data_IF_882109486134
#
_entry.id   IF_882109486134
#
_cell.length_a   1.000
_cell.length_b   1.000
_cell.length_c   1.000
_cell.angle_alpha   90.00
_cell.angle_beta   90.00
_cell.angle_gamma   90.00
#
_symmetry.space_group_name_H-M   'P 1'
#
loop_
_entity.id
_entity.type
_entity.pdbx_description
1 polymer ?
#
# COMPACT_ATOMS: atom_id res chain seq x y z
N UNK A 1 -5.08 -8.86 -4.13
CA UNK A 1 -4.21 -8.85 -3.40
C UNK A 1 -3.80 -9.57 -2.51
N UNK A 2 -2.32 -10.00 -2.72
CA UNK A 2 -1.51 -10.58 -1.91
C UNK A 2 -0.45 -10.46 -1.08
N UNK A 3 -0.27 -10.71 0.25
CA UNK A 3 0.88 -10.60 0.92
C UNK A 3 1.33 -11.79 1.40
N UNK A 4 2.98 -11.82 1.01
CA UNK A 4 3.65 -13.12 1.01
C UNK A 4 5.04 -13.19 1.43
N UNK A 5 5.37 -13.57 2.17
CA UNK A 5 6.82 -13.31 2.83
C UNK A 5 7.73 -14.44 2.38
N UNK A 6 7.15 -15.54 1.19
CA UNK A 6 8.04 -16.27 0.90
C UNK A 6 9.69 -15.84 0.28
N UNK A 7 9.66 -14.90 -0.34
CA UNK A 7 10.58 -14.61 -1.05
C UNK A 7 11.16 -13.28 -0.27
N UNK A 8 11.03 -12.69 1.10
CA UNK A 8 11.09 -11.76 1.84
C UNK A 8 9.67 -10.75 1.70
N UNK A 9 9.02 -10.28 2.69
CA UNK A 9 7.76 -9.67 2.61
C UNK A 9 7.45 -8.78 0.90
N UNK A 10 6.53 -9.49 0.10
CA UNK A 10 5.94 -8.68 -0.60
C UNK A 10 4.49 -8.29 -0.44
N UNK A 11 4.33 -7.66 -1.61
CA UNK A 11 2.94 -6.99 -2.39
C UNK A 11 2.48 -7.37 -3.48
N UNK A 12 2.15 -8.69 -3.38
CA UNK A 12 1.48 -8.53 -5.41
C UNK A 12 -0.47 -8.47 -5.54
N UNK A 13 -0.08 -7.38 -6.31
CA UNK A 13 -1.09 -7.31 -6.86
C UNK A 13 -1.47 -7.90 -8.46
N UNK A 14 -2.47 -8.63 -8.22
CA UNK A 14 -2.83 -8.82 -9.40
C UNK A 14 -4.46 -8.62 -9.93
N UNK A 15 -4.17 -8.46 -11.41
CA UNK A 15 -5.59 -8.20 -12.00
C UNK A 15 -6.81 -9.34 -12.03
N UNK A 16 -6.28 -10.67 -12.34
CA UNK A 16 -7.30 -11.33 -11.97
C UNK A 16 -6.88 -13.09 -11.30
N UNK A 17 -7.47 -13.77 -10.52
CA UNK A 17 -7.53 -14.51 -9.52
C UNK A 17 -6.67 -15.52 -10.64
N UNK A 18 -6.84 -15.87 -11.58
CA UNK A 18 -6.27 -17.38 -12.65
C UNK A 18 -4.83 -16.55 -13.14
N UNK A 19 -4.18 -15.14 -13.02
CA UNK A 19 -3.49 -15.32 -13.57
C UNK A 19 -2.16 -15.31 -12.85
N UNK A 20 -1.28 -16.38 -13.31
CA UNK A 20 0.21 -16.56 -12.59
C UNK A 20 1.09 -15.51 -12.52
N UNK A 21 1.06 -14.29 -13.33
CA UNK A 21 2.00 -13.16 -13.38
C UNK A 21 1.39 -11.99 -12.49
N UNK A 22 1.66 -10.95 -11.33
CA UNK A 22 1.02 -10.42 -10.81
C UNK A 22 1.30 -8.55 -11.61
N UNK A 23 0.13 -8.11 -11.83
CA UNK A 23 0.32 -6.74 -12.04
C UNK A 23 1.27 -5.57 -12.05
N UNK A 24 1.24 -5.78 -10.66
CA UNK A 24 2.39 -5.52 -10.02
C UNK A 24 2.75 -6.08 -8.92
N UNK A 25 4.58 -6.54 -8.30
CA UNK A 25 4.75 -6.50 -6.87
C UNK A 25 5.37 -5.62 -6.54
N UNK A 26 5.09 -5.31 -5.01
CA UNK A 26 6.49 -4.07 -4.12
C UNK A 26 6.75 -5.34 -3.43
N UNK A 27 8.29 -4.97 -2.88
CA UNK A 27 9.56 -4.96 -1.96
C UNK A 27 8.87 -4.22 -1.37
N UNK A 28 8.58 -4.64 -0.13
CA UNK A 28 7.76 -4.07 1.47
C UNK A 28 8.85 -3.26 1.58
N UNK A 29 10.07 -4.42 1.84
CA UNK A 29 11.28 -3.81 2.45
C UNK A 29 11.61 -2.28 2.50
N UNK A 30 11.42 -2.03 1.00
CA UNK A 30 11.75 -0.59 0.50
C UNK A 30 11.01 0.56 0.68
N UNK A 31 9.52 -0.12 1.11
CA UNK A 31 8.18 0.57 1.34
C UNK A 31 7.72 1.34 2.67
N UNK A 32 7.21 2.36 2.37
CA UNK A 32 6.39 3.13 3.51
C UNK A 32 4.70 3.41 3.31
N UNK A 33 4.54 3.37 4.48
CA UNK A 33 2.92 3.06 4.57
C UNK A 33 2.29 4.57 4.94
N UNK A 34 1.39 5.06 4.33
CA UNK A 34 1.02 6.78 4.67
C UNK A 34 -0.28 6.39 4.97
N UNK A 35 -0.83 7.08 5.86
CA UNK A 35 -2.53 7.11 5.98
C UNK A 35 -2.81 8.23 5.74
N UNK A 36 -4.15 8.01 4.58
CA UNK A 36 -4.50 8.92 3.60
C UNK A 36 -5.69 9.84 4.05
N UNK A 37 -5.80 11.16 4.74
CA UNK A 37 -7.29 12.00 4.75
C UNK A 37 -8.33 11.37 3.93
N UNK A 38 -9.32 11.24 4.06
CA UNK A 38 -10.26 10.98 3.23
C UNK A 38 -11.17 11.82 2.44
N UNK A 39 -10.92 12.94 2.72
CA UNK A 39 -10.90 14.13 1.85
C UNK A 39 -9.82 14.08 0.66
N UNK A 40 -9.30 13.08 0.45
CA UNK A 40 -8.20 13.51 -0.89
C UNK A 40 -8.79 12.38 -1.78
N UNK A 41 -9.53 11.22 -1.36
CA UNK A 41 -10.20 10.50 -2.85
C UNK A 41 -11.75 10.45 -2.51
N UNK A 42 -12.56 11.46 -1.35
CA UNK A 42 -13.75 10.88 -0.63
C UNK A 42 -14.08 9.52 -0.83
N UNK A 43 -13.27 8.61 -0.01
CA UNK A 43 -12.95 7.45 0.17
C UNK A 43 -12.55 6.92 1.43
N UNK A 44 -13.01 6.38 2.47
CA UNK A 44 -12.92 6.42 3.68
C UNK A 44 -11.55 5.01 3.48
N UNK A 45 -11.30 5.09 5.19
CA UNK A 45 -10.17 3.98 5.21
C UNK A 45 -9.06 3.42 4.00
N UNK A 46 -8.56 4.86 3.84
CA UNK A 46 -7.37 4.81 3.15
C UNK A 46 -5.97 4.62 3.11
N UNK A 47 -5.17 3.73 2.67
CA UNK A 47 -3.48 3.95 2.66
C UNK A 47 -2.94 4.58 1.89
N UNK A 48 -1.65 4.91 1.55
CA UNK A 48 -0.62 4.62 0.32
C UNK A 48 0.39 3.75 0.75
N UNK A 49 0.90 2.95 -0.41
CA UNK A 49 2.10 2.22 -0.05
C UNK A 49 2.98 2.97 -0.80
N UNK A 50 4.04 3.09 -1.13
CA UNK A 50 5.01 3.86 -2.06
C UNK A 50 6.52 3.20 -1.86
N UNK A 51 7.34 3.42 -2.33
CA UNK A 51 8.52 2.72 -2.68
C UNK A 51 9.41 4.47 -1.74
N UNK A 52 10.21 4.09 -0.82
CA UNK A 52 10.85 4.73 -0.41
C UNK A 52 12.03 5.87 -0.80
N UNK A 53 12.09 6.98 -1.11
CA UNK A 53 13.33 7.53 -1.86
C UNK A 53 13.14 7.81 -3.30
N UNK A 54 12.19 7.08 -3.88
CA UNK A 54 11.58 7.49 -5.28
C UNK A 54 10.94 7.74 -6.03
N UNK A 55 10.62 9.00 -6.27
CA UNK A 55 9.36 9.55 -7.39
C UNK A 55 8.78 9.12 -8.20
N UNK A 56 9.34 8.40 -8.87
CA UNK A 56 9.27 7.45 -10.18
C UNK A 56 8.36 6.30 -10.12
N UNK A 57 8.76 5.63 -9.00
CA UNK A 57 7.93 4.27 -8.51
C UNK A 57 6.81 4.35 -8.53
N UNK A 58 6.32 2.80 -8.43
CA UNK A 58 4.69 2.56 -8.83
C UNK A 58 4.51 2.14 -7.43
N UNK A 59 3.34 3.30 -7.14
CA UNK A 59 2.67 3.53 -5.44
C UNK A 59 1.36 3.38 -5.48
N UNK A 60 0.66 2.34 -4.99
CA UNK A 60 -0.83 2.08 -4.46
C UNK A 60 -1.40 2.09 -3.60
N UNK A 61 -2.41 2.82 -4.16
CA UNK A 61 -3.41 3.43 -3.19
C UNK A 61 -4.74 2.04 -2.66
N UNK A 62 -4.50 2.17 -1.14
CA UNK A 62 -5.46 1.26 -0.80
C UNK A 62 -6.71 1.60 -0.18
N UNK A 63 -8.43 1.24 -0.52
CA UNK A 63 -8.87 1.99 0.01
C UNK A 63 -9.95 0.28 0.71
N UNK A 64 -10.83 0.66 2.02
CA UNK A 64 -11.18 -0.52 2.36
C UNK A 64 -12.59 -0.29 2.91
N UNK A 65 -13.63 -1.20 2.67
CA UNK A 65 -15.02 -1.10 2.87
C UNK A 65 -14.95 -1.23 4.11
N UNK A 66 -14.46 -1.99 5.07
CA UNK A 66 -14.66 -2.00 6.34
C UNK A 66 -13.52 -1.63 7.06
N UNK A 67 -13.53 -0.63 8.64
CA UNK A 67 -12.75 -0.37 9.53
C UNK A 67 -11.63 -1.78 10.01
N UNK A 68 -12.24 -2.58 10.37
CA UNK A 68 -11.82 -3.75 10.53
C UNK A 68 -10.81 -4.61 9.60
N UNK A 69 -10.76 -4.49 8.35
CA UNK A 69 -10.08 -4.87 6.95
C UNK A 69 -8.55 -4.15 6.91
N UNK A 70 -9.17 -2.40 6.93
CA UNK A 70 -7.94 -1.58 6.97
C UNK A 70 -7.37 -1.84 8.11
N UNK A 71 -7.65 -2.13 9.23
CA UNK A 71 -6.80 -1.94 10.48
C UNK A 71 -5.97 -3.41 10.53
N UNK A 72 -6.21 -4.53 10.02
CA UNK A 72 -5.60 -5.67 9.74
C UNK A 72 -4.92 -5.36 8.72
N UNK A 73 -5.03 -4.95 7.61
CA UNK A 73 -4.36 -4.43 6.37
C UNK A 73 -3.08 -3.35 7.08
N UNK A 74 -3.52 -2.40 7.69
CA UNK A 74 -2.25 -1.65 8.61
C UNK A 74 -1.75 -2.18 9.13
N UNK A 75 -2.17 -2.88 10.03
CA UNK A 75 -0.92 -3.67 11.74
C UNK A 75 -0.46 -4.33 10.22
N UNK A 76 -0.51 -5.02 9.32
CA UNK A 76 0.19 -6.29 8.32
C UNK A 76 1.23 -5.36 7.36
N UNK A 77 1.00 -4.16 7.03
CA UNK A 77 1.76 -3.63 6.37
C UNK A 77 3.16 -2.68 7.22
N UNK A 78 2.34 -2.20 8.31
CA UNK A 78 3.41 -1.83 9.05
C UNK A 78 4.99 -2.76 9.35
N UNK A 79 4.53 -4.23 9.79
CA UNK A 79 5.08 -5.04 10.34
C UNK A 79 6.06 -6.00 9.28
N UNK A 80 5.81 -5.22 7.72
CA UNK A 80 6.29 -5.99 7.19
C UNK A 80 6.64 -4.72 6.04
N UNK A 81 6.41 -2.98 6.49
CA UNK A 81 7.17 -1.98 5.48
C UNK A 81 8.47 -1.22 6.41
N UNK A 82 10.05 -1.88 6.06
CA UNK A 82 11.03 -0.97 6.75
C UNK A 82 11.87 -0.43 6.35
N UNK A 83 10.95 0.38 5.26
CA UNK A 83 11.97 1.30 4.39
C UNK A 83 12.97 2.30 4.87
N UNK A 84 13.86 2.28 4.90
CA UNK A 84 15.17 2.11 5.26
C UNK A 84 15.07 2.28 7.04
N UNK A 85 15.12 1.62 8.25
CA UNK A 85 15.20 1.76 9.51
C UNK A 85 14.82 3.07 10.13
N UNK A 86 13.66 2.68 11.42
CA UNK A 86 14.09 2.98 12.49
C UNK A 86 12.48 4.22 13.45
N UNK A 87 11.71 4.27 12.30
CA UNK A 87 10.65 4.99 12.84
C UNK A 87 8.99 3.99 12.80
N UNK A 88 8.52 3.52 13.64
CA UNK A 88 7.55 2.50 14.11
C UNK A 88 6.62 4.31 13.69
N UNK A 89 6.58 4.73 13.01
CA UNK A 89 5.42 5.93 12.54
C UNK A 89 4.72 6.04 11.19
N UNK A 90 3.71 5.61 11.62
CA UNK A 90 2.88 5.82 10.26
C UNK A 90 2.92 7.06 9.98
N UNK A 91 3.44 8.14 8.43
CA UNK A 91 3.93 8.78 8.29
C UNK A 91 2.63 9.43 7.39
N UNK A 92 2.27 11.28 8.58
CA UNK A 92 1.09 11.95 7.59
C UNK A 92 1.41 12.26 6.19
N UNK A 93 0.53 11.86 5.82
CA UNK A 93 0.54 11.88 4.03
C UNK A 93 0.49 13.42 3.63
N UNK A 94 1.46 14.09 3.85
CA UNK A 94 1.65 15.72 3.20
C UNK A 94 1.03 15.98 1.85
N UNK A 95 -0.25 16.83 1.45
CA UNK A 95 -0.41 16.96 0.12
C UNK A 95 0.15 17.01 -0.92
N UNK A 96 1.04 17.66 -0.58
CA UNK A 96 2.58 18.55 -1.86
C UNK A 96 3.23 16.73 -2.35
N UNK A 97 3.25 15.92 -2.34
CA UNK A 97 4.10 14.67 -2.66
C UNK A 97 3.72 13.84 -3.91
N UNK A 98 2.47 13.94 -3.76
CA UNK A 98 1.24 13.27 -4.59
C UNK A 98 1.06 13.60 -6.08
N UNK A 99 1.93 14.36 -6.80
CA UNK A 99 1.59 14.28 -7.83
C UNK A 99 2.35 14.69 -8.95
N UNK A 100 3.58 13.50 -9.48
CA UNK A 100 4.28 13.91 -10.75
C UNK A 100 4.43 12.39 -11.03
N UNK A 101 3.28 11.89 -11.80
CA UNK A 101 3.88 10.71 -12.36
C UNK A 101 3.34 9.20 -11.80
N UNK A 102 2.98 9.05 -11.04
CA UNK A 102 2.54 7.45 -10.39
C UNK A 102 1.58 7.04 -11.00
N UNK A 103 1.06 5.76 -11.50
CA UNK A 103 0.38 4.87 -11.76
C UNK A 103 -0.84 4.66 -10.58
N UNK A 104 -1.69 5.53 -10.46
CA UNK A 104 -2.92 5.08 -9.24
C UNK A 104 -3.83 4.01 -9.47
N UNK A 105 -3.19 3.26 -8.64
CA UNK A 105 -4.34 2.08 -8.76
C UNK A 105 -5.16 2.01 -7.87
N UNK A 106 -6.33 2.13 -7.51
CA UNK A 106 -7.09 1.94 -6.84
C UNK A 106 -7.99 0.58 -6.90
N UNK A 107 -7.81 0.35 -5.07
CA UNK A 107 -8.62 -0.99 -5.33
C UNK A 107 -9.41 -1.11 -4.02
N UNK A 108 -10.57 -1.37 -4.55
CA UNK A 108 -11.27 -1.61 -3.27
C UNK A 108 -11.40 -2.64 -2.59
N UNK A 109 -11.15 -3.46 -1.13
CA UNK A 109 -10.56 -4.68 -0.51
C UNK A 109 -12.21 -4.68 0.37
N UNK A 110 -12.64 -6.07 -0.10
CA UNK A 110 -14.59 -6.08 0.46
C UNK A 110 -13.88 -7.36 1.63
N UNK A 111 -12.67 -7.89 1.36
CA UNK A 111 -12.30 -9.11 2.32
C UNK A 111 -10.61 -9.39 2.41
N UNK A 112 -9.99 -9.85 3.44
CA UNK A 112 -9.04 -9.91 3.85
C UNK A 112 -8.76 -11.60 3.79
N UNK A 113 -7.81 -11.90 2.82
CA UNK A 113 -7.35 -13.21 2.50
C UNK A 113 -5.72 -13.50 2.50
#
# INVERSE_FOLDING_TARGET
LVLSDSNGPQLYLFEHEKRAKPKLMLDLMYCLVYKIPEDVFNRTNCLLVSLSGFDEYPSVHLSFQNEGIYLNWLNALRLRCFGCCLLSSVVPAKRTHFCRSTTIVFLTLANFR
#
